data_IF_887685233012
#
_entry.id   IF_887685233012
#
_cell.length_a   1.000
_cell.length_b   1.000
_cell.length_c   1.000
_cell.angle_alpha   90.00
_cell.angle_beta   90.00
_cell.angle_gamma   90.00
#
_symmetry.space_group_name_H-M   'P 1'
#
loop_
_entity.id
_entity.type
_entity.pdbx_description
1 polymer ?
#
# COMPACT_ATOMS: atom_id res chain seq x y z
N UNK A 1 -7.67 -13.15 -13.01
CA UNK A 1 -7.79 -13.54 -11.47
C UNK A 1 -6.53 -12.86 -11.03
N UNK A 2 -6.65 -11.69 -9.90
CA UNK A 2 -5.81 -11.04 -9.22
C UNK A 2 -6.00 -11.53 -7.65
N UNK A 3 -4.56 -12.27 -7.62
CA UNK A 3 -4.54 -13.66 -6.21
C UNK A 3 -3.51 -12.36 -5.49
N UNK A 4 -3.18 -11.32 -5.57
CA UNK A 4 -1.93 -10.17 -4.65
C UNK A 4 -2.02 -8.97 -5.22
N UNK A 5 -2.58 -7.81 -4.31
CA UNK A 5 -2.94 -6.27 -4.65
C UNK A 5 -1.68 -6.20 -3.61
N UNK A 6 -1.00 -5.10 -4.35
CA UNK A 6 0.09 -4.22 -4.06
C UNK A 6 -0.39 -2.54 -3.83
N UNK A 7 -0.13 -2.26 -2.68
CA UNK A 7 -0.86 -0.57 -2.13
C UNK A 7 0.21 0.40 -1.96
N UNK A 8 0.31 1.45 -2.83
CA UNK A 8 1.70 2.35 -2.20
C UNK A 8 1.00 3.02 -1.15
N UNK A 9 1.07 3.42 0.22
CA UNK A 9 1.00 4.20 0.65
C UNK A 9 2.02 5.43 1.21
N UNK A 10 1.74 6.64 1.02
CA UNK A 10 3.23 7.69 1.32
C UNK A 10 2.52 8.49 3.12
N UNK A 11 1.40 7.91 2.93
CA UNK A 11 1.35 8.50 4.59
C UNK A 11 0.48 9.59 4.57
N UNK A 12 0.19 9.98 3.03
CA UNK A 12 -0.99 11.19 3.50
C UNK A 12 -2.44 10.50 3.47
N UNK A 13 -2.94 11.67 4.10
CA UNK A 13 -4.85 11.61 4.06
C UNK A 13 -5.19 11.31 2.62
N UNK A 14 -5.05 11.82 1.39
CA UNK A 14 -5.27 11.91 0.39
C UNK A 14 -4.72 10.32 -0.08
N UNK A 15 -3.53 9.72 -0.07
CA UNK A 15 -3.07 8.41 -0.85
C UNK A 15 -3.81 7.36 0.19
N UNK A 16 -4.64 7.15 1.89
CA UNK A 16 -5.44 6.68 2.58
C UNK A 16 -6.74 6.52 1.81
N UNK A 17 -7.30 7.00 0.87
CA UNK A 17 -8.72 7.41 0.61
C UNK A 17 -8.71 5.94 -0.58
N UNK A 18 -7.75 5.49 -0.81
CA UNK A 18 -7.60 4.02 -2.11
C UNK A 18 -8.01 2.86 -0.85
N UNK A 19 -7.70 3.07 0.18
CA UNK A 19 -8.32 1.56 1.16
C UNK A 19 -9.91 1.17 0.70
N UNK A 20 -10.41 1.77 1.05
CA UNK A 20 -11.77 1.39 0.81
C UNK A 20 -11.96 0.45 -0.56
N UNK A 21 -11.51 1.28 -1.25
CA UNK A 21 -11.71 0.44 -3.09
C UNK A 21 -11.17 -0.46 -3.04
N UNK A 22 -9.51 -0.82 -2.04
CA UNK A 22 -8.73 -2.37 -2.37
C UNK A 22 -9.49 -3.71 -1.55
N UNK A 23 -10.02 -2.89 -0.21
CA UNK A 23 -10.88 -3.50 0.83
C UNK A 23 -11.68 -4.60 -0.42
N UNK A 24 -12.88 -3.69 -1.16
CA UNK A 24 -13.73 -3.96 -2.03
C UNK A 24 -13.24 -5.00 -2.95
N UNK A 25 -12.15 -4.44 -3.51
CA UNK A 25 -11.18 -5.76 -4.92
C UNK A 25 -11.35 -7.06 -3.98
N UNK A 26 -10.38 -6.41 -2.99
CA UNK A 26 -9.78 -7.94 -2.54
C UNK A 26 -10.91 -8.88 -1.88
N UNK A 27 -11.92 -8.38 -1.03
CA UNK A 27 -12.85 -9.21 -0.99
C UNK A 27 -13.18 -10.10 -2.28
N UNK A 28 -13.42 -9.15 -3.27
CA UNK A 28 -14.57 -9.81 -4.50
C UNK A 28 -13.54 -10.75 -5.05
N UNK A 29 -12.18 -10.79 -4.78
CA UNK A 29 -11.29 -11.40 -5.64
C UNK A 29 -10.68 -12.50 -4.74
N UNK A 30 -11.14 -12.59 -3.29
CA UNK A 30 -10.40 -13.64 -1.93
C UNK A 30 -8.25 -13.18 -2.24
N UNK A 31 -8.30 -12.05 -2.81
CA UNK A 31 -6.95 -11.34 -3.19
C UNK A 31 -5.87 -11.11 -1.31
N UNK A 32 -4.83 -11.37 -1.13
CA UNK A 32 -4.03 -11.09 -0.30
C UNK A 32 -3.26 -9.34 -1.01
N UNK A 33 -3.55 -8.76 0.30
CA UNK A 33 -3.41 -7.33 0.24
C UNK A 33 -1.95 -7.04 0.95
N UNK A 34 -1.26 -6.34 0.41
CA UNK A 34 -0.01 -5.69 1.28
C UNK A 34 0.21 -4.37 0.80
N UNK A 35 0.25 -3.65 1.89
CA UNK A 35 0.46 -2.24 2.20
C UNK A 35 1.81 -1.89 2.02
N UNK A 36 2.61 -1.34 1.30
CA UNK A 36 4.01 -0.96 1.12
C UNK A 36 3.94 0.70 1.21
N UNK A 37 5.27 1.38 1.78
CA UNK A 37 5.32 2.63 1.78
C UNK A 37 6.84 2.51 1.49
N UNK A 38 7.47 3.11 0.64
CA UNK A 38 8.72 3.41 -0.45
C UNK A 38 9.48 4.78 0.69
N UNK A 39 10.39 4.27 1.54
CA UNK A 39 10.96 5.60 2.13
C UNK A 39 12.73 5.77 1.58
N UNK A 40 13.09 7.14 1.48
CA UNK A 40 14.37 7.36 1.17
C UNK A 40 15.72 6.99 2.22
N UNK A 41 16.56 6.18 2.53
CA UNK A 41 17.61 6.02 3.19
C UNK A 41 18.21 7.48 3.56
N UNK A 42 17.63 7.42 5.13
CA UNK A 42 18.63 8.93 5.96
C UNK A 42 19.68 9.07 5.61
N UNK A 43 20.14 9.93 5.01
CA UNK A 43 21.73 10.01 4.70
C UNK A 43 22.48 10.66 6.32
N UNK A 44 21.33 10.44 7.40
CA UNK A 44 22.43 11.08 8.32
C UNK A 44 22.69 9.54 9.47
N UNK A 45 22.84 8.44 8.87
CA UNK A 45 22.61 7.59 9.50
C UNK A 45 23.93 6.25 8.75
N UNK A 46 24.60 7.11 7.46
CA UNK A 46 25.39 6.79 6.88
C UNK A 46 27.05 7.86 7.48
N UNK A 47 27.39 7.94 8.78
CA UNK A 47 28.49 8.76 9.34
C UNK A 47 28.83 7.62 10.82
#
# INVERSE_FOLDING_TARGET
>A
MYMRIVVGLDGSEFAEQVLPHVEALATKFGSAVTLLRATTIDRTLVH
#
